data_IF_577875125488
#
_entry.id   IF_577875125488
#
_cell.length_a   1.000
_cell.length_b   1.000
_cell.length_c   1.000
_cell.angle_alpha   90.00
_cell.angle_beta   90.00
_cell.angle_gamma   90.00
#
_symmetry.space_group_name_H-M   'P 1'
#
loop_
_entity.id
_entity.type
_entity.pdbx_description
1 polymer ?
#
# COMPACT_ATOMS: atom_id res chain seq x y z
N UNK A 1 -14.16 -11.89 -5.26
CA UNK A 1 -13.43 -12.58 -5.13
C UNK A 1 -11.67 -11.51 -4.92
N UNK A 2 -10.92 -11.21 -4.11
CA UNK A 2 -10.00 -10.41 -4.03
C UNK A 2 -8.74 -10.60 -5.27
N UNK A 3 -8.33 -10.09 -5.80
CA UNK A 3 -7.46 -10.18 -7.26
C UNK A 3 -6.27 -10.76 -6.68
N UNK A 4 -5.83 -10.75 -5.45
CA UNK A 4 -4.65 -10.75 -4.85
C UNK A 4 -4.95 -11.44 -3.65
N UNK A 5 -3.67 -12.64 -3.19
CA UNK A 5 -3.80 -12.98 -1.74
C UNK A 5 -3.79 -11.94 -0.90
N UNK A 6 -4.03 -11.71 0.36
CA UNK A 6 -4.39 -11.39 1.23
C UNK A 6 -2.83 -11.09 2.00
N UNK A 7 -2.12 -12.04 1.70
CA UNK A 7 -0.37 -12.06 2.14
C UNK A 7 -0.02 -11.13 1.03
N UNK A 8 0.08 -10.74 -0.54
CA UNK A 8 0.35 -9.92 -1.13
C UNK A 8 -0.26 -8.58 -0.88
N UNK A 9 -0.89 -8.37 -0.72
CA UNK A 9 -1.54 -6.92 -0.42
C UNK A 9 -0.35 -6.36 1.15
N UNK A 10 -0.26 -7.64 1.77
CA UNK A 10 0.27 -7.15 3.47
C UNK A 10 1.77 -6.51 3.18
N UNK A 11 2.44 -7.29 1.84
CA UNK A 11 3.59 -6.90 1.95
C UNK A 11 4.31 -5.83 0.70
N UNK A 12 2.84 -5.62 -0.22
CA UNK A 12 2.61 -4.29 -1.08
C UNK A 12 2.53 -3.09 0.54
N UNK A 13 1.73 -3.20 1.07
CA UNK A 13 1.59 -2.16 2.35
C UNK A 13 3.35 -2.26 3.30
N UNK A 14 3.77 -3.40 3.20
CA UNK A 14 4.80 -3.14 4.13
C UNK A 14 6.31 -2.71 3.77
N UNK A 15 6.27 -2.48 2.24
CA UNK A 15 7.14 -2.24 1.20
C UNK A 15 7.28 -0.69 0.90
N UNK A 16 5.77 -0.44 1.26
CA UNK A 16 4.98 1.27 1.41
C UNK A 16 5.96 1.81 2.43
N UNK A 17 5.32 1.13 3.70
CA UNK A 17 5.94 2.00 5.05
C UNK A 17 7.15 1.73 5.25
N UNK A 18 7.85 0.69 4.79
CA UNK A 18 9.71 1.00 4.17
C UNK A 18 10.02 2.10 4.29
N UNK A 19 9.62 1.88 2.40
CA UNK A 19 9.90 3.54 1.97
C UNK A 19 9.42 5.24 2.38
N UNK A 20 8.34 4.52 3.54
CA UNK A 20 7.54 5.76 3.86
C UNK A 20 8.92 6.72 5.12
N UNK A 21 9.13 5.37 5.61
CA UNK A 21 10.12 5.44 7.23
C UNK A 21 11.72 6.09 6.81
N UNK A 22 12.12 5.60 5.25
CA UNK A 22 13.30 6.15 5.16
C UNK A 22 13.67 7.07 4.13
N UNK A 23 12.07 7.77 4.25
CA UNK A 23 12.31 9.44 3.45
C UNK A 23 11.39 10.18 5.09
N UNK A 24 11.12 9.69 6.32
CA UNK A 24 10.80 10.47 7.51
C UNK A 24 9.36 10.97 7.19
N UNK A 25 8.58 10.12 6.49
CA UNK A 25 6.90 10.14 6.58
C UNK A 25 5.89 9.62 7.47
N UNK A 26 5.57 10.04 8.67
CA UNK A 26 4.49 9.54 9.59
C UNK A 26 3.33 8.80 8.71
N UNK A 27 2.76 9.56 7.62
CA UNK A 27 1.41 9.00 6.58
C UNK A 27 1.69 9.81 5.17
N UNK A 28 1.27 8.72 4.76
CA UNK A 28 1.21 9.19 3.41
C UNK A 28 -0.32 9.44 2.87
N UNK A 29 -1.13 9.99 2.54
CA UNK A 29 -2.64 10.32 1.48
C UNK A 29 -2.48 9.82 0.00
N UNK A 30 -3.26 8.51 0.16
CA UNK A 30 -3.34 8.35 -1.23
C UNK A 30 -4.56 8.76 -1.85
N UNK A 31 -4.50 9.79 -2.95
CA UNK A 31 -5.83 10.01 -3.66
C UNK A 31 -5.64 9.61 -5.28
N UNK A 32 -5.09 9.06 -5.48
CA UNK A 32 -5.08 8.41 -7.30
C UNK A 32 -5.53 6.83 -7.13
N UNK A 33 -6.86 6.79 -7.45
CA UNK A 33 -7.59 5.55 -7.72
C UNK A 33 -6.40 4.26 -7.91
N UNK A 34 -5.88 4.59 -8.68
CA UNK A 34 -5.20 3.21 -9.09
C UNK A 34 -4.16 2.85 -8.35
N UNK A 35 -3.76 3.43 -7.11
CA UNK A 35 -2.91 3.24 -6.16
C UNK A 35 -3.64 3.04 -5.04
N UNK A 36 -4.97 3.46 -4.85
CA UNK A 36 -6.15 2.66 -3.42
C UNK A 36 -6.46 0.98 -3.87
N UNK A 37 -6.55 1.15 -5.14
CA UNK A 37 -6.41 -0.67 -5.99
C UNK A 37 -5.73 -1.39 -5.52
N UNK A 38 -4.39 -0.78 -6.10
CA UNK A 38 -3.06 -1.33 -5.71
C UNK A 38 -2.90 -1.93 -4.23
N UNK A 39 -2.99 -1.00 -3.31
CA UNK A 39 -2.68 -1.16 -2.22
C UNK A 39 -3.95 -1.90 -1.24
N UNK A 40 -5.29 -1.68 -1.60
CA UNK A 40 -6.00 -2.00 -0.74
C UNK A 40 -6.93 -3.03 -1.49
N UNK A 41 -7.58 -3.31 -2.84
CA UNK A 41 -7.73 -4.53 -3.68
C UNK A 41 -9.54 -3.73 -3.96
N UNK A 42 -9.70 -2.63 -3.53
CA UNK A 42 -10.83 -1.94 -3.52
C UNK A 42 -11.17 -1.61 -5.16
#
# INVERSE_FOLDING_TARGET
MPAFSQQEYRERTARLRQQMAARGMDALLVMNENNMNYLTGY
#
